data_IF_132629606485
#
_entry.id   IF_132629606485
#
_cell.length_a   1.000
_cell.length_b   1.000
_cell.length_c   1.000
_cell.angle_alpha   90.00
_cell.angle_beta   90.00
_cell.angle_gamma   90.00
#
_symmetry.space_group_name_H-M   'P 1'
#
loop_
_entity.id
_entity.type
_entity.pdbx_description
1 polymer ?
#
# COMPACT_ATOMS: atom_id res chain seq x y z
N UNK A 1 -6.26 13.11 -6.86
CA UNK A 1 -7.24 14.02 -7.98
C UNK A 1 -6.23 13.54 -8.76
N UNK A 2 -7.37 13.42 -10.35
CA UNK A 2 -6.50 13.03 -11.73
C UNK A 2 -6.28 13.97 -11.91
N UNK A 3 -6.82 15.44 -12.05
CA UNK A 3 -6.57 16.44 -12.66
C UNK A 3 -4.76 16.67 -12.28
N UNK A 4 -4.48 16.39 -11.35
CA UNK A 4 -3.17 16.85 -10.70
C UNK A 4 -1.95 15.82 -11.60
N UNK A 5 -2.83 14.55 -12.31
CA UNK A 5 -1.41 14.20 -12.72
C UNK A 5 -1.93 14.38 -14.32
N UNK A 6 -2.66 15.51 -15.10
CA UNK A 6 -2.64 15.27 -16.39
C UNK A 6 -1.63 15.85 -17.20
N UNK A 7 -0.42 16.78 -16.68
CA UNK A 7 0.50 17.30 -17.38
C UNK A 7 1.41 16.56 -17.32
N UNK A 8 1.88 15.66 -16.18
CA UNK A 8 3.03 14.41 -16.19
C UNK A 8 2.18 13.17 -17.20
N UNK A 9 1.18 12.77 -16.90
CA UNK A 9 0.57 11.68 -18.06
C UNK A 9 0.79 11.79 -19.61
N UNK A 10 0.27 13.10 -20.02
CA UNK A 10 0.60 13.93 -21.33
C UNK A 10 1.99 14.27 -21.56
N UNK A 11 3.32 14.12 -20.65
CA UNK A 11 4.47 14.12 -20.86
C UNK A 11 5.23 12.95 -20.89
N UNK A 12 4.03 12.46 -20.12
CA UNK A 12 5.00 10.36 -20.34
C UNK A 12 4.94 10.18 -21.69
N UNK A 13 3.48 10.15 -21.97
CA UNK A 13 3.02 9.71 -23.45
C UNK A 13 4.37 10.35 -24.74
N UNK A 14 4.21 11.59 -24.56
CA UNK A 14 5.44 11.68 -25.28
C UNK A 14 7.10 11.44 -25.01
N UNK A 15 7.53 11.21 -24.24
CA UNK A 15 8.80 10.80 -24.02
C UNK A 15 9.06 9.43 -23.65
N UNK A 16 7.72 8.50 -24.02
CA UNK A 16 7.86 6.97 -23.67
C UNK A 16 7.93 6.94 -21.91
N UNK A 17 7.93 7.54 -20.90
CA UNK A 17 8.02 7.38 -19.91
C UNK A 17 7.41 5.67 -19.68
N UNK A 18 8.34 5.06 -18.70
CA UNK A 18 7.40 3.70 -17.72
C UNK A 18 6.85 3.63 -17.00
N UNK A 19 7.14 4.81 -16.38
CA UNK A 19 6.64 5.41 -15.06
C UNK A 19 6.28 7.03 -14.47
N UNK A 20 5.05 7.26 -14.02
CA UNK A 20 4.99 8.47 -13.30
C UNK A 20 4.84 8.87 -11.98
N UNK A 21 5.50 9.15 -11.17
CA UNK A 21 5.21 9.54 -9.87
C UNK A 21 5.18 11.13 -9.11
N UNK A 22 4.46 11.10 -8.28
CA UNK A 22 4.13 12.08 -7.60
C UNK A 22 4.25 12.16 -6.01
N UNK A 23 4.16 12.97 -5.16
CA UNK A 23 4.35 13.47 -3.89
C UNK A 23 3.48 14.47 -3.63
N UNK A 24 2.45 13.98 -2.01
CA UNK A 24 1.69 15.41 -2.12
C UNK A 24 2.56 16.49 -1.06
N UNK A 25 2.30 17.59 -0.74
CA UNK A 25 3.17 18.80 -0.74
C UNK A 25 4.19 18.82 0.92
N UNK A 26 3.91 17.71 1.78
CA UNK A 26 4.99 17.65 2.55
C UNK A 26 5.28 16.11 2.62
N UNK A 27 5.03 15.58 1.05
CA UNK A 27 6.15 14.35 1.06
C UNK A 27 5.99 13.23 1.87
N UNK A 28 5.35 12.78 2.33
CA UNK A 28 4.48 11.55 3.47
C UNK A 28 3.92 10.28 2.17
N UNK A 29 2.96 10.83 1.58
CA UNK A 29 2.49 10.22 0.24
C UNK A 29 2.55 10.00 -1.18
N UNK A 30 2.60 9.01 -1.60
CA UNK A 30 2.78 8.54 -3.37
C UNK A 30 1.77 8.40 -4.17
N UNK A 31 1.65 9.58 -5.27
CA UNK A 31 0.97 8.45 -6.63
C UNK A 31 1.70 8.40 -7.35
N UNK A 32 0.88 7.11 -8.16
CA UNK A 32 1.79 6.17 -9.08
C UNK A 32 0.99 5.92 -10.63
N UNK A 33 1.79 6.16 -11.73
CA UNK A 33 0.95 5.69 -12.82
C UNK A 33 1.80 4.83 -13.25
N UNK A 34 2.01 3.63 -13.69
CA UNK A 34 2.52 2.44 -14.32
C UNK A 34 2.13 2.28 -15.92
N UNK A 35 2.94 2.18 -16.87
CA UNK A 35 3.03 1.97 -18.48
C UNK A 35 2.27 0.49 -18.47
N UNK A 36 1.25 0.04 -18.73
CA UNK A 36 1.36 -1.89 -19.25
C UNK A 36 1.78 -1.95 -20.55
N UNK A 37 2.62 -2.46 -20.65
CA UNK A 37 3.82 -3.25 -21.43
C UNK A 37 2.66 -3.72 -22.89
N UNK A 38 1.64 -4.36 -22.25
CA UNK A 38 0.80 -4.84 -23.70
C UNK A 38 -0.71 -3.82 -24.18
N UNK A 39 -1.23 -2.71 -23.68
CA UNK A 39 -1.49 -1.57 -24.45
C UNK A 39 -0.98 -0.46 -24.34
N UNK A 40 0.00 0.08 -24.00
CA UNK A 40 0.92 1.57 -23.43
C UNK A 40 -0.15 1.85 -22.59
N UNK A 41 -1.15 1.79 -22.01
CA UNK A 41 -1.77 1.96 -21.40
C UNK A 41 -1.49 2.70 -19.99
N UNK A 42 -1.41 4.12 -19.37
CA UNK A 42 -0.87 4.13 -17.79
C UNK A 42 -1.95 4.28 -17.36
N UNK A 43 -1.85 2.92 -16.16
CA UNK A 43 -2.35 2.61 -14.99
C UNK A 43 -2.23 3.23 -13.62
N UNK A 44 -3.44 3.99 -13.06
CA UNK A 44 -3.14 4.43 -11.39
C UNK A 44 -3.08 3.40 -10.45
N UNK A 45 -2.13 3.26 -10.14
CA UNK A 45 -2.21 2.45 -8.53
C UNK A 45 -2.81 3.19 -7.71
N UNK A 46 -3.33 1.66 -6.56
CA UNK A 46 -4.22 2.48 -5.04
C UNK A 46 -2.53 2.37 -4.37
N UNK A 47 -3.16 3.23 -2.96
CA UNK A 47 -1.99 2.88 -1.90
C UNK A 47 -1.69 1.60 -1.59
N UNK A 48 -2.74 0.41 -1.68
CA UNK A 48 -2.46 -0.70 -1.74
C UNK A 48 -1.12 -1.34 -2.20
N UNK A 49 -1.92 -0.99 -3.92
CA UNK A 49 -1.27 -1.42 -4.91
C UNK A 49 0.88 -1.04 -5.02
N UNK A 50 0.62 0.38 -4.55
CA UNK A 50 2.00 0.94 -4.66
C UNK A 50 2.68 0.27 -3.32
N UNK A 51 1.94 0.88 -1.87
CA UNK A 51 2.43 -0.08 -1.16
C UNK A 51 3.15 -1.27 -0.89
N UNK A 52 2.27 -2.12 -1.17
CA UNK A 52 2.54 -3.58 -1.83
C UNK A 52 3.15 -4.20 -2.90
N UNK A 53 3.19 -3.40 -3.71
CA UNK A 53 4.90 -3.58 -4.21
C UNK A 53 6.06 -3.32 -4.04
N UNK A 54 6.49 -1.96 -3.55
CA UNK A 54 7.32 -1.73 -3.04
C UNK A 54 7.61 -3.05 -1.63
N UNK A 55 6.69 -3.42 -0.71
CA UNK A 55 6.71 -4.18 0.27
C UNK A 55 7.23 -5.99 -0.06
N UNK A 56 6.75 -6.22 -1.84
CA UNK A 56 7.15 -7.71 -2.32
C UNK A 56 8.55 -7.44 -2.91
N UNK A 57 8.78 -5.94 -3.60
CA UNK A 57 10.26 -5.63 -3.97
C UNK A 57 11.48 -5.85 -2.68
N UNK A 58 11.23 -4.78 -1.69
CA UNK A 58 12.16 -4.98 -0.83
C UNK A 58 12.31 -6.02 -0.09
N UNK A 59 11.35 -7.15 0.43
CA UNK A 59 11.23 -8.52 0.85
C UNK A 59 12.09 -9.35 0.16
N UNK A 60 11.82 -9.09 -1.42
CA UNK A 60 12.09 -10.15 -2.20
C UNK A 60 14.05 -10.16 -2.48
N UNK A 61 14.29 -8.97 -2.22
CA UNK A 61 16.01 -8.22 -2.72
C UNK A 61 16.32 -9.04 -1.40
N UNK A 62 15.69 -8.46 -0.14
CA UNK A 62 15.93 -9.34 1.43
C UNK A 62 16.13 -10.71 1.26
N UNK A 63 15.48 -11.40 1.10
CA UNK A 63 15.26 -12.70 0.72
C UNK A 63 16.35 -13.39 0.09
N UNK A 64 16.68 -12.44 -1.04
CA UNK A 64 17.73 -13.04 -1.97
C UNK A 64 19.38 -12.77 -1.31
N UNK A 65 19.41 -12.37 -0.16
CA UNK A 65 20.41 -11.72 0.34
C UNK A 65 20.78 -12.09 1.71
N UNK A 66 19.62 -13.00 1.80
CA UNK A 66 19.25 -13.64 3.06
C UNK A 66 19.25 -12.83 4.39
N UNK A 67 18.43 -10.98 4.18
CA UNK A 67 18.50 -10.37 5.40
C UNK A 67 17.18 -10.48 5.97
N UNK A 68 16.59 -11.07 5.82
CA UNK A 68 15.23 -11.36 6.85
C UNK A 68 15.72 -12.35 8.21
N UNK A 69 15.40 -11.53 9.06
CA UNK A 69 15.50 -12.43 9.65
C UNK A 69 14.54 -13.26 10.63
N UNK A 70 14.71 -13.78 11.25
CA UNK A 70 13.53 -15.16 11.79
C UNK A 70 12.13 -14.47 12.60
N UNK A 71 12.81 -13.36 13.48
CA UNK A 71 12.13 -12.60 13.82
C UNK A 71 11.11 -11.39 13.10
N UNK A 72 11.04 -11.38 11.64
CA UNK A 72 10.50 -10.52 11.04
C UNK A 72 9.30 -10.04 10.92
N UNK A 73 9.00 -8.43 10.72
CA UNK A 73 7.25 -8.00 11.07
C UNK A 73 7.12 -7.44 9.81
N UNK A 74 5.89 -7.55 9.25
CA UNK A 74 5.24 -6.49 8.57
C UNK A 74 3.85 -6.15 8.94
N UNK A 75 3.62 -4.86 9.30
CA UNK A 75 3.08 -3.58 9.59
C UNK A 75 1.74 -3.46 8.86
N UNK A 76 0.52 -3.49 9.01
CA UNK A 76 -0.51 -2.48 8.31
C UNK A 76 -1.42 -2.30 8.86
N UNK A 77 -2.65 -1.24 8.58
CA UNK A 77 -3.77 -0.84 9.03
C UNK A 77 -4.77 -1.65 9.00
N UNK A 78 -5.59 -2.12 9.59
CA UNK A 78 -7.15 -2.91 9.50
C UNK A 78 -7.85 -2.65 8.31
N UNK A 79 -7.54 -1.63 7.55
CA UNK A 79 -8.48 -0.96 6.24
C UNK A 79 -7.56 -1.29 5.08
N UNK A 80 -6.15 -1.35 5.76
CA UNK A 80 -5.27 -2.01 4.32
C UNK A 80 -5.47 -3.10 3.72
N UNK A 81 -4.88 -3.64 2.83
CA UNK A 81 -5.05 -4.85 2.01
C UNK A 81 -4.44 -6.29 2.55
N UNK A 82 -5.28 -7.10 2.74
CA UNK A 82 -5.72 -8.59 3.06
C UNK A 82 -4.29 -8.96 1.97
N UNK A 83 -3.80 -8.54 1.06
CA UNK A 83 -2.60 -8.86 -0.22
C UNK A 83 -1.52 -8.97 0.87
N UNK A 84 -1.49 -8.10 1.80
CA UNK A 84 -0.14 -7.48 2.79
C UNK A 84 0.03 -9.25 3.66
N UNK A 85 -0.94 -9.61 4.02
CA UNK A 85 -0.67 -10.87 4.78
C UNK A 85 -0.43 -12.45 3.88
N UNK A 86 -0.39 -12.25 2.68
CA UNK A 86 -0.12 -13.45 1.64
C UNK A 86 1.70 -13.40 1.66
N UNK A 87 1.81 -12.01 1.30
CA UNK A 87 3.30 -11.33 1.03
C UNK A 87 4.04 -11.82 2.31
N UNK A 88 3.09 -11.36 3.63
CA UNK A 88 4.06 -11.42 4.89
C UNK A 88 4.18 -13.02 4.73
N UNK A 89 2.72 -13.88 4.43
CA UNK A 89 3.44 -15.30 4.94
C UNK A 89 4.46 -16.06 4.01
N UNK A 90 4.47 -15.59 2.60
CA UNK A 90 5.52 -15.65 1.62
C UNK A 90 7.22 -15.99 2.10
N UNK A 91 7.21 -14.19 2.81
CA UNK A 91 8.70 -14.19 3.62
C UNK A 91 8.69 -14.66 5.13
N UNK A 92 7.93 -15.28 5.63
CA UNK A 92 7.54 -15.59 7.08
C UNK A 92 8.00 -14.83 8.03
N UNK A 93 7.02 -13.40 7.96
CA UNK A 93 7.19 -12.35 8.55
C UNK A 93 5.85 -12.28 9.54
N UNK A 94 5.97 -12.25 10.98
CA UNK A 94 4.63 -11.70 11.70
C UNK A 94 4.32 -11.03 10.95
N UNK A 95 2.63 -10.64 10.34
CA UNK A 95 1.86 -9.52 10.19
C UNK A 95 1.29 -9.28 12.08
N UNK A 96 1.54 -7.87 12.18
CA UNK A 96 0.80 -7.02 12.77
C UNK A 96 -0.64 -5.94 12.06
N UNK A 97 -1.68 -6.39 12.61
CA UNK A 97 -2.57 -4.87 12.11
C UNK A 97 -2.63 -4.29 12.97
N UNK A 98 -2.61 -3.25 12.93
CA UNK A 98 -3.28 -2.20 13.75
C UNK A 98 -4.56 -1.36 13.64
N UNK A 99 -4.85 0.05 14.40
CA UNK A 99 -6.02 0.62 14.01
C UNK A 99 -5.58 1.68 13.00
N UNK A 100 -6.09 2.40 11.82
CA UNK A 100 -6.06 3.26 11.17
C UNK A 100 -5.07 4.79 11.35
N UNK A 101 -3.96 5.15 11.14
CA UNK A 101 -3.15 5.91 11.53
C UNK A 101 -1.54 5.52 12.03
N UNK A 102 -0.81 6.23 10.86
CA UNK A 102 0.93 5.41 11.22
C UNK A 102 1.36 5.75 12.68
N UNK A 103 0.91 6.89 13.28
CA UNK A 103 1.43 6.30 14.77
C UNK A 103 0.95 5.53 15.47
N UNK A 104 0.08 4.49 14.60
CA UNK A 104 0.07 3.41 15.57
C UNK A 104 0.88 1.82 15.23
N UNK A 105 1.76 2.31 13.60
CA UNK A 105 2.89 1.63 13.01
C UNK A 105 4.02 1.91 14.13
N UNK A 106 3.93 3.30 13.90
CA UNK A 106 5.14 3.93 15.14
C UNK A 106 5.43 3.59 16.04
N UNK A 107 4.14 3.16 16.89
CA UNK A 107 3.94 2.76 18.36
C UNK A 107 4.83 1.40 18.13
N UNK A 108 4.42 0.65 17.31
CA UNK A 108 4.78 -0.61 17.04
C UNK A 108 6.29 -0.83 16.73
N UNK A 109 6.78 -0.35 15.99
CA UNK A 109 7.84 0.23 15.92
C UNK A 109 8.79 0.11 17.48
N UNK A 110 8.37 1.39 17.96
CA UNK A 110 8.71 1.79 19.31
C UNK A 110 8.90 0.27 20.05
N UNK A 111 7.98 -0.21 20.22
CA UNK A 111 8.10 -1.59 20.97
C UNK A 111 8.69 -2.43 20.53
N UNK A 112 9.09 -2.74 19.78
CA UNK A 112 10.03 -3.85 18.92
C UNK A 112 11.76 -3.27 19.41
N UNK A 113 11.77 -2.00 19.40
CA UNK A 113 12.98 -1.44 19.90
C UNK A 113 13.31 -1.33 21.40
N UNK A 114 12.10 -1.71 22.21
CA UNK A 114 12.09 -1.82 23.67
C UNK A 114 12.42 -2.87 23.76
N UNK A 115 11.54 -3.95 23.59
CA UNK A 115 11.28 -5.47 23.52
C UNK A 115 12.32 -6.24 22.83
N UNK A 116 12.97 -5.91 21.74
CA UNK A 116 13.94 -7.20 20.88
C UNK A 116 12.81 -8.01 20.46
N UNK A 117 11.52 -8.14 20.67
CA UNK A 117 10.65 -9.31 19.98
C UNK A 117 10.42 -9.67 18.34
N UNK A 118 10.52 -8.41 17.68
CA UNK A 118 10.43 -8.58 16.33
C UNK A 118 11.48 -7.70 15.95
N UNK A 119 11.72 -7.60 14.61
CA UNK A 119 12.20 -6.90 13.50
C UNK A 119 11.48 -5.77 12.59
N UNK A 120 11.35 -5.15 12.49
CA UNK A 120 10.41 -3.98 11.45
C UNK A 120 10.73 -4.61 9.90
N UNK A 121 9.98 -4.95 9.42
CA UNK A 121 10.49 -5.21 7.66
C UNK A 121 9.96 -4.17 7.01
N UNK A 122 8.74 -3.92 6.99
CA UNK A 122 8.30 -2.56 6.36
C UNK A 122 6.85 -2.29 6.76
N UNK A 123 5.90 -1.16 6.63
CA UNK A 123 4.94 -0.61 7.49
C UNK A 123 4.19 0.30 6.21
N UNK A 124 2.41 -0.05 6.18
CA UNK A 124 1.75 1.18 5.25
C UNK A 124 0.81 1.00 5.72
N UNK A 125 -0.18 1.76 5.01
CA UNK A 125 -1.84 2.29 4.87
C UNK A 125 -2.08 2.31 3.37
N UNK A 126 -3.34 2.23 3.43
CA UNK A 126 -3.92 2.25 2.14
C UNK A 126 -4.15 3.63 1.63
N UNK A 127 -3.88 4.26 2.51
CA UNK A 127 -3.97 6.03 1.97
C UNK A 127 -2.83 6.70 1.21
N UNK A 128 -1.74 5.94 0.42
CA UNK A 128 -0.64 6.23 -0.28
C UNK A 128 0.85 6.06 0.32
N UNK A 129 0.33 5.64 2.03
CA UNK A 129 1.67 5.84 2.92
C UNK A 129 2.62 4.93 2.78
N UNK A 130 3.99 4.63 2.88
CA UNK A 130 4.98 3.16 3.52
C UNK A 130 6.18 4.18 4.29
N UNK A 131 6.38 3.18 4.62
CA UNK A 131 8.11 3.26 5.28
C UNK A 131 8.99 1.87 5.20
N UNK A 132 10.34 2.01 4.70
CA UNK A 132 10.56 1.06 3.84
C UNK A 132 11.76 0.70 4.76
N UNK A 133 12.21 1.34 5.73
CA UNK A 133 13.37 1.32 6.63
C UNK A 133 12.84 1.81 8.59
N UNK A 134 13.63 2.00 9.31
CA UNK A 134 13.49 2.60 10.95
C UNK A 134 13.97 3.94 10.79
N UNK A 135 14.36 4.82 9.91
CA UNK A 135 15.11 6.42 10.00
C UNK A 135 13.62 6.93 10.21
N UNK A 136 12.45 7.48 9.71
CA UNK A 136 11.46 7.76 10.25
C UNK A 136 10.38 6.89 11.15
N UNK A 137 9.69 7.47 12.23
CA UNK A 137 8.66 7.37 13.03
C UNK A 137 7.31 7.83 12.03
N UNK A 138 7.13 7.99 10.92
CA UNK A 138 5.88 8.38 10.15
C UNK A 138 6.04 8.03 8.36
N UNK A 139 5.21 8.30 7.03
CA UNK A 139 5.40 7.56 6.18
C UNK A 139 6.63 8.71 5.42
N UNK A 140 7.42 8.26 4.75
CA UNK A 140 8.32 8.84 3.66
C UNK A 140 7.81 8.41 2.03
N UNK A 141 7.33 9.45 1.81
CA UNK A 141 7.22 8.99 -0.01
C UNK A 141 8.39 9.69 -0.62
N UNK A 142 9.25 10.32 -0.38
CA UNK A 142 10.58 10.08 -1.14
C UNK A 142 11.57 8.98 -0.80
N UNK A 143 11.39 8.28 0.14
CA UNK A 143 12.32 7.09 0.05
C UNK A 143 11.24 5.91 -0.66
N UNK A 144 9.58 5.84 -0.78
CA UNK A 144 8.89 5.43 -1.02
C UNK A 144 9.14 5.07 -2.97
N UNK A 145 9.48 6.62 -3.02
CA UNK A 145 9.81 6.74 -4.65
C UNK A 145 11.35 6.15 -4.92
N UNK A 146 12.40 6.16 -4.60
CA UNK A 146 13.07 5.41 -4.75
C UNK A 146 13.05 4.41 -4.89
N UNK A 147 12.48 3.74 -3.99
CA UNK A 147 12.17 2.11 -4.21
C UNK A 147 11.93 1.80 -5.19
N UNK A 148 10.66 2.63 -5.74
CA UNK A 148 10.12 2.20 -6.47
C UNK A 148 10.79 2.50 -8.00
N UNK A 149 11.48 3.29 -8.06
CA UNK A 149 12.37 3.46 -9.27
C UNK A 149 13.34 2.48 -8.91
N UNK A 150 13.88 2.00 -7.98
CA UNK A 150 14.59 0.87 -8.03
C UNK A 150 13.88 -0.59 -8.64
N UNK A 151 12.92 -0.24 -7.64
CA UNK A 151 12.01 -1.70 -8.31
C UNK A 151 11.38 -1.60 -9.93
N UNK A 152 11.54 -0.50 -10.67
CA UNK A 152 11.15 -0.13 -11.82
C UNK A 152 12.24 -0.51 -13.14
N UNK A 153 13.48 -0.43 -12.03
CA UNK A 153 15.08 -0.42 -13.08
C UNK A 153 14.65 -2.18 -12.87
N UNK A 154 14.66 -2.67 -11.69
CA UNK A 154 15.09 -3.87 -11.36
C UNK A 154 13.93 -4.88 -12.67
N UNK A 155 12.65 -4.39 -12.48
CA UNK A 155 11.66 -5.07 -13.29
C UNK A 155 11.60 -5.29 -14.48
N UNK A 156 12.67 -4.23 -15.02
CA UNK A 156 12.43 -4.13 -16.65
C UNK A 156 13.78 -4.53 -16.82
N UNK A 157 14.82 -4.72 -16.23
CA UNK A 157 16.01 -5.74 -16.77
C UNK A 157 15.47 -7.40 -16.62
N UNK A 158 14.25 -7.53 -16.15
CA UNK A 158 13.28 -8.74 -16.44
C UNK A 158 12.50 -8.65 -17.24
N UNK A 159 12.30 -7.78 -18.05
CA UNK A 159 11.50 -7.05 -19.46
C UNK A 159 9.98 -6.65 -18.58
N UNK A 160 9.97 -6.42 -17.81
CA UNK A 160 8.77 -6.22 -17.07
C UNK A 160 8.52 -4.72 -16.04
N UNK A 161 7.03 -4.48 -16.68
CA UNK A 161 6.54 -2.69 -16.70
C UNK A 161 6.63 -2.87 -14.61
N UNK A 162 6.27 -2.04 -13.95
CA UNK A 162 5.41 -2.18 -13.35
C UNK A 162 3.81 -2.86 -12.77
N UNK A 163 3.39 -1.79 -13.95
CA UNK A 163 1.90 -2.69 -14.26
C UNK A 163 1.87 -4.70 -14.57
N UNK A 164 2.76 -4.64 -14.98
CA UNK A 164 3.36 -5.88 -15.32
C UNK A 164 3.14 -6.68 -13.82
N UNK A 165 4.26 -6.13 -13.06
CA UNK A 165 4.86 -6.75 -11.49
C UNK A 165 3.39 -7.14 -11.26
N UNK A 166 2.68 -5.56 -10.66
CA UNK A 166 1.93 -5.74 -10.16
C UNK A 166 0.75 -7.06 -10.63
N UNK A 167 0.40 -7.40 -11.95
CA UNK A 167 -0.20 -8.37 -12.24
C UNK A 167 0.48 -9.55 -11.81
N UNK A 168 1.85 -10.09 -11.85
CA UNK A 168 2.48 -10.96 -11.02
C UNK A 168 1.91 -11.23 -9.79
N UNK A 169 2.11 -9.82 -9.06
CA UNK A 169 2.01 -10.22 -7.57
C UNK A 169 0.67 -11.04 -7.73
N UNK A 170 -0.45 -10.25 -8.13
CA UNK A 170 -1.90 -10.77 -8.43
C UNK A 170 -1.76 -12.55 -8.52
N UNK A 171 -1.20 -12.74 -9.95
CA UNK A 171 -1.07 -13.92 -10.42
C UNK A 171 -0.71 -15.16 -8.82
N UNK A 172 0.29 -14.76 -8.60
CA UNK A 172 1.61 -14.97 -7.50
C UNK A 172 0.21 -15.66 -5.95
N UNK A 173 -0.35 -14.02 -5.55
CA UNK A 173 -0.92 -14.22 -4.11
C UNK A 173 -2.54 -14.28 -4.00
N UNK A 174 -3.01 -14.29 -5.35
CA UNK A 174 -4.59 -14.38 -5.78
C UNK A 174 -5.16 -12.44 -5.60
N UNK A 175 -6.10 -12.38 -6.75
CA UNK A 175 -6.13 -10.95 -6.79
C UNK A 175 -7.26 -10.44 -5.63
N UNK A 176 -6.85 -9.12 -5.14
CA UNK A 176 -7.60 -8.68 -4.12
C UNK A 176 -8.18 -7.34 -4.82
N UNK A 177 -9.57 -6.94 -4.93
CA UNK A 177 -10.05 -5.66 -5.33
C UNK A 177 -10.81 -5.07 -3.81
N UNK A 178 -10.46 -3.49 -4.19
CA UNK A 178 -10.68 -2.84 -2.86
C UNK A 178 -11.70 -1.34 -3.15
N UNK A 179 -12.32 -1.00 -2.72
CA UNK A 179 -12.61 0.42 -2.77
C UNK A 179 -13.11 1.05 -1.91
N UNK A 180 -12.58 2.03 -1.66
CA UNK A 180 -12.99 3.05 -0.59
C UNK A 180 -14.26 4.12 -0.63
N UNK A 181 -15.42 3.99 -0.02
CA UNK A 181 -16.60 5.21 -0.44
C UNK A 181 -16.21 5.87 0.82
N UNK A 182 -16.33 7.34 0.86
CA UNK A 182 -16.59 8.52 1.45
C UNK A 182 -17.57 9.06 1.32
N UNK A 183 -18.67 8.52 2.42
CA UNK A 183 -20.39 9.11 2.15
C UNK A 183 -19.58 10.67 3.30
N UNK A 184 -20.34 11.51 3.09
CA UNK A 184 -20.22 13.04 4.05
C UNK A 184 -21.52 13.22 3.75
N UNK A 185 -21.45 14.18 5.45
CA UNK A 185 -22.39 14.63 5.49
C UNK A 185 -22.28 15.64 6.27
N UNK A 186 -23.14 17.15 6.38
CA UNK A 186 -22.68 18.41 6.97
C UNK A 186 -24.05 18.62 7.90
N UNK A 187 -23.40 19.00 9.00
CA UNK A 187 -24.09 19.99 9.98
C UNK A 187 -24.04 18.92 10.72
N UNK A 188 -24.89 19.19 12.08
CA UNK A 188 -25.38 18.44 12.82
C UNK A 188 -26.36 17.59 12.86
N UNK A 189 -27.53 17.83 11.45
CA UNK A 189 -27.99 16.47 11.42
C UNK A 189 -27.56 15.53 10.40
N UNK A 190 -26.49 16.07 10.15
CA UNK A 190 -25.13 14.77 9.16
C UNK A 190 -24.47 14.07 10.51
N UNK A 191 -24.02 14.92 11.58
CA UNK A 191 -23.32 13.72 12.47
C UNK A 191 -24.17 13.33 13.41
N UNK A 192 -25.36 13.14 13.53
CA UNK A 192 -26.33 12.58 13.65
C UNK A 192 -27.07 10.93 12.66
N UNK A 193 -27.19 11.67 12.18
CA UNK A 193 -27.19 10.91 10.45
C UNK A 193 -26.07 9.82 10.79
N UNK A 194 -24.70 9.95 10.73
CA UNK A 194 -24.00 9.04 10.86
C UNK A 194 -23.66 8.14 12.03
N UNK A 195 -23.79 8.76 12.89
CA UNK A 195 -24.40 7.92 14.87
C UNK A 195 -25.19 6.73 14.26
N UNK A 196 -26.62 7.33 13.64
CA UNK A 196 -27.47 6.14 13.64
C UNK A 196 -27.27 5.13 12.22
N UNK A 197 -26.62 5.65 11.61
CA UNK A 197 -25.73 4.49 10.27
C UNK A 197 -24.56 3.36 11.36
N UNK A 198 -23.94 4.14 11.73
CA UNK A 198 -22.90 3.11 12.59
C UNK A 198 -23.64 2.40 13.49
N UNK A 199 -24.80 2.98 14.22
CA UNK A 199 -25.57 2.44 15.16
C UNK A 199 -26.09 0.96 14.43
N UNK A 200 -27.09 1.34 13.91
CA UNK A 200 -27.41 0.08 13.08
C UNK A 200 -26.87 -0.84 12.52
N UNK A 201 -26.21 -0.43 11.68
CA UNK A 201 -24.34 -1.54 11.26
C UNK A 201 -24.29 -2.14 12.77
N UNK A 202 -23.97 -1.71 13.94
CA UNK A 202 -23.41 -2.51 14.92
C UNK A 202 -24.41 -3.28 15.38
N UNK A 203 -26.07 -3.00 15.39
CA UNK A 203 -27.05 -3.40 16.45
C UNK A 203 -27.88 -4.91 15.00
N UNK A 204 -27.41 -4.79 13.84
CA UNK A 204 -27.67 -5.82 12.99
C UNK A 204 -26.38 -5.96 11.77
N UNK A 205 -25.74 -6.37 12.20
CA UNK A 205 -24.44 -7.18 11.12
C UNK A 205 -25.03 -7.47 9.88
N UNK A 206 -24.48 -7.39 8.98
CA UNK A 206 -24.75 -7.55 7.66
C UNK A 206 -24.42 -9.29 7.83
N UNK A 207 -25.22 -10.39 7.27
CA UNK A 207 -24.85 -12.07 7.67
C UNK A 207 -24.59 -12.39 6.00
N UNK A 208 -24.96 -11.18 4.82
CA UNK A 208 -24.08 -11.34 3.82
C UNK A 208 -23.94 -10.21 2.96
N UNK A 209 -23.20 -9.98 1.80
CA UNK A 209 -23.00 -9.44 1.15
C UNK A 209 -22.60 -10.56 -0.41
N UNK A 210 -23.84 -9.99 -1.24
CA UNK A 210 -24.13 -10.02 -2.50
C UNK A 210 -24.43 -12.19 -1.96
N UNK A 211 -23.76 -12.43 -3.07
CA UNK A 211 -23.90 -14.17 -2.45
C UNK A 211 -23.12 -15.05 -1.61
N UNK A 212 -22.76 -14.33 -0.86
CA UNK A 212 -21.47 -14.30 0.30
C UNK A 212 -21.56 -14.63 1.53
N UNK A 213 -21.16 -15.02 2.59
CA UNK A 213 -21.82 -15.14 3.91
C UNK A 213 -20.72 -14.48 4.39
N UNK A 214 -21.22 -13.70 5.10
CA UNK A 214 -20.26 -12.47 6.01
C UNK A 214 -20.22 -12.62 7.38
#
# INVERSE_FOLDING_TARGET
DANAFKLALELAEKVDADVVLANDPDADRLGVYAKDSKTGEYHSFTGNMSGLLIAEYELSQKKERREIPANGALIKTIVSSNLADAIAKEYNLKLIEVLTGFKYIGEQMRLFEQSKEYTYMFGFEESYGCLIGTHARDKDGIAAVMALCEAAAYYKEKGYTLWDQMINIYNKYGFYKELTISITREGVTGAEEIKQMIGKMRENPATALGKYKV
#
